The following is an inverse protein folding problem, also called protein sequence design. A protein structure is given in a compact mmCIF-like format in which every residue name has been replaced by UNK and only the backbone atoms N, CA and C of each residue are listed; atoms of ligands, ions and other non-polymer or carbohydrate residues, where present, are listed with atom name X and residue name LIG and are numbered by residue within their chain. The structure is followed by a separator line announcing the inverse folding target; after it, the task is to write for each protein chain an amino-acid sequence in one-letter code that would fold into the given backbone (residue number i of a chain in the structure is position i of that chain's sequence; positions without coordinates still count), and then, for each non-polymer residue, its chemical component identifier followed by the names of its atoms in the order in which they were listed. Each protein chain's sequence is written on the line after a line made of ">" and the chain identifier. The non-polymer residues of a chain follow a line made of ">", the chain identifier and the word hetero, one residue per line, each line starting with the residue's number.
data_IF_686224952964
#
_entry.id   IF_686224952964
#
_cell.length_a   1.000
_cell.length_b   1.000
_cell.length_c   1.000
_cell.angle_alpha   90.00
_cell.angle_beta   90.00
_cell.angle_gamma   90.00
#
_symmetry.space_group_name_H-M   'P 1'
#
loop_
_entity.id
_entity.type
_entity.pdbx_description
1 polymer ?
#
# COMPACT_ATOMS: atom_id res chain seq x y z
N UNK A 1 -9.16 1.70 -16.59
CA UNK A 1 -8.72 2.29 -15.04
C UNK A 1 -9.65 1.64 -13.90
N UNK A 2 -8.68 0.96 -12.93
CA UNK A 2 -9.72 0.09 -11.88
C UNK A 2 -9.12 0.97 -10.30
N UNK A 3 -8.16 2.02 -10.39
CA UNK A 3 -7.98 2.96 -9.49
C UNK A 3 -9.43 3.72 -9.20
N UNK A 4 -9.88 3.56 -7.96
CA UNK A 4 -10.62 4.00 -7.15
C UNK A 4 -10.65 5.40 -6.02
N UNK A 5 -11.06 6.25 -6.42
CA UNK A 5 -11.01 7.33 -5.10
C UNK A 5 -11.50 6.54 -3.81
N UNK A 6 -10.74 7.08 -2.60
CA UNK A 6 -11.30 6.49 -1.43
C UNK A 6 -12.77 6.70 -0.54
N UNK A 7 -13.43 7.34 -1.14
CA UNK A 7 -14.89 7.70 -0.83
C UNK A 7 -15.92 6.51 -1.29
N UNK A 8 -15.21 5.64 -2.59
CA UNK A 8 -15.95 4.36 -3.17
C UNK A 8 -15.39 3.23 -2.05
N UNK A 9 -14.85 3.22 -1.29
CA UNK A 9 -14.70 2.41 0.26
C UNK A 9 -15.45 2.13 0.90
N UNK A 10 -16.39 2.87 1.08
CA UNK A 10 -17.99 3.29 1.89
C UNK A 10 -18.94 1.76 1.94
N UNK A 11 -18.42 1.31 3.34
CA UNK A 11 -19.43 -0.14 3.09
C UNK A 11 -18.54 -1.16 2.43
N UNK A 12 -17.85 -1.41 1.51
CA UNK A 12 -17.49 -2.41 0.60
C UNK A 12 -16.72 -3.03 1.64
N UNK A 13 -16.15 -4.26 1.12
CA UNK A 13 -14.78 -5.42 1.24
C UNK A 13 -13.58 -4.53 1.36
N UNK A 14 -13.58 -4.68 1.54
CA UNK A 14 -11.72 -4.43 1.18
C UNK A 14 -10.34 -5.08 1.80
N UNK A 15 -9.83 -5.94 0.99
CA UNK A 15 -8.65 -6.50 1.23
C UNK A 15 -7.41 -5.64 1.09
N UNK A 16 -6.54 -6.11 1.58
CA UNK A 16 -5.44 -5.10 1.98
C UNK A 16 -3.81 -5.87 2.42
N UNK A 17 -3.24 -5.54 0.94
CA UNK A 17 -1.60 -5.95 1.01
C UNK A 17 -0.67 -5.45 1.54
N UNK A 18 -0.51 -5.76 3.19
CA UNK A 18 -0.37 -5.08 4.59
C UNK A 18 1.66 -4.93 4.11
N UNK A 19 2.25 -5.57 3.85
CA UNK A 19 3.65 -5.47 3.50
C UNK A 19 4.07 -4.59 2.41
N UNK A 20 3.02 -4.15 1.27
CA UNK A 20 3.28 -3.25 0.78
C UNK A 20 2.72 -2.04 1.23
N UNK A 21 1.37 -1.86 1.61
CA UNK A 21 0.92 -0.94 2.10
C UNK A 21 2.15 -0.04 3.30
N UNK A 22 2.47 -1.26 4.50
CA UNK A 22 2.70 -1.11 5.66
C UNK A 22 4.58 -0.31 4.99
N UNK A 23 5.06 -0.81 4.47
CA UNK A 23 6.64 -0.32 3.81
C UNK A 23 6.65 1.17 3.29
N UNK A 24 5.64 1.14 2.48
CA UNK A 24 5.12 2.60 1.81
C UNK A 24 5.16 3.51 2.42
N UNK A 25 4.16 3.39 3.40
CA UNK A 25 3.72 4.43 4.65
C UNK A 25 4.88 4.81 4.88
N UNK A 26 5.54 3.39 6.17
CA UNK A 26 6.89 3.80 6.84
C UNK A 26 8.06 4.68 6.26
N UNK A 27 8.29 4.14 5.05
CA UNK A 27 9.40 4.54 4.26
C UNK A 27 9.17 6.14 3.96
N UNK A 28 8.23 6.54 4.00
CA UNK A 28 7.09 8.00 3.86
C UNK A 28 7.59 8.59 4.67
N UNK A 29 7.17 8.19 6.25
CA UNK A 29 7.34 8.48 7.83
C UNK A 29 8.55 8.94 8.01
N UNK A 30 9.58 8.29 7.29
CA UNK A 30 10.93 8.13 7.50
C UNK A 30 11.90 9.17 6.75
N UNK A 31 10.87 9.93 5.84
CA UNK A 31 11.45 10.86 5.44
C UNK A 31 11.86 9.95 4.08
N UNK A 32 12.29 9.07 3.67
CA UNK A 32 12.89 8.34 2.09
C UNK A 32 11.39 8.47 1.01
N UNK A 33 12.10 8.60 -0.04
CA UNK A 33 10.58 9.13 -1.37
C UNK A 33 10.02 8.41 -1.70
N UNK A 34 8.97 8.17 -1.33
CA UNK A 34 7.74 7.43 -2.36
C UNK A 34 7.66 8.27 -3.65
N UNK A 35 6.98 7.55 -4.83
CA UNK A 35 6.63 8.02 -5.70
C UNK A 35 5.43 7.33 -6.66
N UNK A 36 4.76 8.19 -7.01
CA UNK A 36 3.43 8.30 -8.39
C UNK A 36 4.05 7.75 -9.24
N UNK A 37 3.86 6.33 -9.56
CA UNK A 37 4.17 5.53 -10.67
C UNK A 37 3.30 5.94 -12.08
N UNK A 38 3.17 5.08 -13.03
CA UNK A 38 2.64 5.79 -14.43
C UNK A 38 1.04 5.17 -14.44
N UNK A 39 1.11 4.38 -13.19
CA UNK A 39 -0.63 3.72 -13.35
C UNK A 39 -1.11 4.42 -12.40
N UNK A 40 -0.76 5.77 -11.91
CA UNK A 40 -1.19 6.49 -10.69
C UNK A 40 -0.53 6.23 -8.83
N UNK A 41 0.20 4.91 -9.04
CA UNK A 41 -0.22 4.29 -7.16
C UNK A 41 1.36 4.96 -6.95
N UNK A 42 1.22 5.13 -5.75
CA UNK A 42 2.45 5.56 -5.05
C UNK A 42 3.02 4.06 -4.11
N UNK A 43 4.29 4.54 -4.92
CA UNK A 43 4.96 3.56 -4.63
C UNK A 43 6.49 3.96 -3.94
N UNK A 44 7.19 2.28 -3.03
CA UNK A 44 8.49 2.82 -2.43
C UNK A 44 9.55 1.45 -3.69
N UNK A 45 10.51 2.46 -4.09
CA UNK A 45 11.28 1.90 -5.28
C UNK A 45 12.60 1.36 -4.87
N UNK A 46 12.89 1.74 -3.14
CA UNK A 46 13.95 0.88 -2.34
C UNK A 46 14.16 -0.83 -3.20
N UNK A 47 13.67 -1.70 -3.44
CA UNK A 47 13.55 -3.05 -3.38
C UNK A 47 13.63 -3.87 -2.45
N UNK A 48 13.38 -3.11 -1.07
CA UNK A 48 14.08 -3.97 -0.02
C UNK A 48 12.97 -5.08 0.44
N UNK A 49 11.97 -5.21 -0.26
CA UNK A 49 10.79 -6.31 0.52
C UNK A 49 11.36 -7.59 0.78
N UNK A 50 11.49 -8.51 0.38
CA UNK A 50 12.40 -9.86 1.03
C UNK A 50 12.90 -9.44 1.85
N UNK A 51 13.43 -9.09 2.60
CA UNK A 51 14.23 -8.17 4.24
C UNK A 51 13.67 -7.84 5.30
N UNK A 52 12.34 -7.26 5.01
CA UNK A 52 11.57 -6.11 5.81
C UNK A 52 12.24 -6.52 7.26
N UNK A 53 12.25 -5.67 7.92
CA UNK A 53 11.74 -5.62 9.04
C UNK A 53 11.76 -4.62 9.87
N UNK A 54 10.38 -4.28 10.63
CA UNK A 54 10.19 -2.78 11.13
C UNK A 54 10.80 -2.46 11.65
N UNK A 55 10.66 -0.64 11.67
CA UNK A 55 11.74 0.07 12.42
C UNK A 55 10.82 0.91 12.97
N UNK A 56 11.56 1.60 14.11
CA UNK A 56 10.39 2.56 15.29
C UNK A 56 9.46 3.71 15.19
N UNK A 57 9.70 3.32 13.41
CA UNK A 57 8.44 3.97 12.75
C UNK A 57 7.24 3.22 12.38
N UNK A 58 7.21 1.47 12.88
CA UNK A 58 6.36 0.84 12.09
C UNK A 58 4.70 1.20 12.91
N UNK A 59 5.04 1.67 14.37
CA UNK A 59 3.71 1.47 14.76
C UNK A 59 2.96 2.75 14.35
N UNK A 60 3.87 3.72 14.05
CA UNK A 60 2.91 5.16 13.67
C UNK A 60 2.23 4.51 12.39
N UNK A 61 2.83 3.98 11.33
CA UNK A 61 3.02 3.94 10.07
C UNK A 61 1.38 2.98 10.12
N UNK A 62 1.34 1.98 11.40
CA UNK A 62 -0.35 1.29 11.12
C UNK A 62 -0.90 2.09 11.85
N UNK A 63 -1.00 2.79 12.87
CA UNK A 63 -1.98 4.21 13.26
C UNK A 63 -2.42 4.94 12.22
N UNK A 64 -1.34 5.36 11.44
CA UNK A 64 -1.69 6.28 10.21
C UNK A 64 -2.71 5.33 9.59
N UNK A 65 -2.21 4.05 8.82
CA UNK A 65 -2.98 2.83 8.35
C UNK A 65 -4.81 2.76 8.48
N UNK A 66 -4.46 2.67 9.88
CA UNK A 66 -5.46 2.46 10.29
C UNK A 66 -6.91 3.62 10.47
N UNK A 67 -6.23 4.94 11.01
CA UNK A 67 -7.33 6.04 11.05
C UNK A 67 -7.42 6.74 9.67
N UNK A 68 -6.82 6.25 8.50
CA UNK A 68 -7.06 6.24 6.78
C UNK A 68 -8.45 5.42 6.48
N UNK A 69 -8.08 3.88 6.79
CA UNK A 69 -8.93 3.10 6.62
C UNK A 69 -10.33 3.53 7.78
N UNK A 70 -10.17 3.43 8.70
CA UNK A 70 -11.37 4.11 9.38
C UNK A 70 -12.29 5.54 8.85
N UNK A 71 -11.46 5.88 8.30
CA UNK A 71 -12.15 7.92 7.65
C UNK A 71 -12.89 7.08 6.59
N UNK A 72 -12.51 6.00 5.71
CA UNK A 72 -13.45 5.19 4.42
C UNK A 72 -14.48 4.96 4.83
N UNK A 73 -14.25 4.28 6.43
CA UNK A 73 -15.68 3.42 6.48
C UNK A 73 -15.83 2.50 5.78
N UNK A 74 -15.04 1.10 5.43
CA UNK A 74 -15.19 0.26 4.67
C UNK A 74 -16.27 -0.83 5.78
N UNK A 75 -16.96 -1.62 5.28
CA UNK A 75 -18.16 -2.42 5.86
C UNK A 75 -17.24 -3.68 6.38
N UNK A 76 -16.18 -4.01 5.25
CA UNK A 76 -15.20 -5.25 5.86
C UNK A 76 -13.63 -5.36 5.86
N UNK A 77 -12.84 -5.54 6.68
CA UNK A 77 -11.21 -5.06 6.04
C UNK A 77 -10.63 -6.44 6.68
N UNK A 78 -9.84 -6.76 5.64
CA UNK A 78 -8.62 -7.98 5.64
C UNK A 78 -7.26 -8.08 5.36
N UNK A 79 -6.35 -7.90 6.53
CA UNK A 79 -5.14 -7.59 6.06
C UNK A 79 -4.35 -8.64 6.02
N UNK A 80 -3.54 -8.87 4.57
CA UNK A 80 -2.32 -9.97 4.38
C UNK A 80 -1.50 -9.66 4.28
N UNK A 81 -0.61 -10.48 5.33
CA UNK A 81 1.05 -10.68 5.13
C UNK A 81 1.70 -12.05 4.38
N UNK A 82 1.89 -11.95 3.58
CA UNK A 82 2.81 -12.67 2.86
C UNK A 82 3.80 -13.76 3.86
N UNK A 83 3.40 -14.73 4.20
CA UNK A 83 4.06 -16.05 5.57
C UNK A 83 5.44 -16.23 4.93
N UNK A 84 6.02 -15.97 3.74
CA UNK A 84 7.49 -16.56 3.44
C UNK A 84 8.19 -15.32 4.01
N UNK A 85 7.54 -13.86 4.21
CA UNK A 85 8.55 -12.76 5.40
C UNK A 85 8.49 -13.13 6.03
N UNK A 86 9.73 -12.99 7.01
CA UNK A 86 10.07 -13.62 8.26
C UNK A 86 9.54 -12.61 9.14
N UNK A 87 9.08 -13.46 10.30
CA UNK A 87 8.13 -12.89 11.84
C UNK A 87 7.03 -12.39 11.14
N UNK A 88 6.60 -12.75 10.13
CA UNK A 88 5.08 -11.75 9.89
C UNK A 88 4.14 -12.77 10.74
N UNK A 89 4.05 -13.38 11.11
CA UNK A 89 3.28 -14.22 11.97
C UNK A 89 3.14 -13.17 13.48
N UNK A 90 4.37 -12.63 14.05
CA UNK A 90 4.56 -11.21 15.52
C UNK A 90 4.27 -10.07 14.62
N UNK A 91 4.07 -9.83 13.62
CA UNK A 91 3.95 -8.51 12.74
C UNK A 91 2.55 -8.63 12.87
N UNK A 92 1.81 -9.67 12.46
CA UNK A 92 0.28 -9.79 12.34
C UNK A 92 -0.02 -9.60 13.83
N UNK A 93 0.09 -10.02 14.95
CA UNK A 93 -0.15 -9.74 16.25
C UNK A 93 0.27 -8.55 16.60
N UNK A 94 1.30 -7.80 16.22
CA UNK A 94 1.37 -6.52 16.35
C UNK A 94 0.42 -5.52 16.32
N UNK A 95 0.21 -6.21 14.34
CA UNK A 95 -1.05 -5.03 13.96
C UNK A 95 -2.34 -5.25 14.55
N UNK A 96 -2.43 -6.42 15.16
CA UNK A 96 -4.07 -6.72 15.38
C UNK A 96 -4.13 -5.90 16.99
N UNK A 97 -3.16 -5.81 17.64
CA UNK A 97 -2.55 -5.46 18.79
C UNK A 97 -3.09 -3.44 18.78
N UNK A 98 -2.72 -3.23 18.06
CA UNK A 98 -2.39 -1.79 17.52
C UNK A 98 -3.81 -1.42 16.81
N UNK A 99 -4.55 -2.36 16.38
CA UNK A 99 -6.16 -1.78 15.58
C UNK A 99 -6.87 -2.45 16.62
N UNK A 100 -6.58 -2.67 18.06
CA UNK A 100 -7.50 -3.38 18.88
C UNK A 100 -8.34 -4.28 18.26
N UNK A 101 -7.85 -5.21 17.26
CA UNK A 101 -8.40 -6.71 17.02
C UNK A 101 -9.71 -5.92 15.51
N UNK A 102 -9.84 -4.48 15.37
CA UNK A 102 -10.37 -4.25 14.74
C UNK A 102 -10.48 -4.65 13.19
N UNK A 103 -9.36 -4.45 12.75
CA UNK A 103 -9.64 -5.37 11.33
C UNK A 103 -9.16 -6.99 11.01
N UNK A 104 -9.75 -7.72 10.14
CA UNK A 104 -8.45 -9.05 10.23
C UNK A 104 -7.38 -9.20 9.82
N UNK A 105 -6.74 -9.69 10.38
CA UNK A 105 -4.96 -9.90 9.92
C UNK A 105 -5.11 -11.19 10.02
N UNK A 106 -4.08 -11.55 8.66
CA UNK A 106 -3.70 -12.75 8.39
C UNK A 106 -2.17 -13.00 8.28
N UNK A 107 -1.99 -14.14 7.96
CA UNK A 107 -0.77 -14.24 7.14
C UNK A 107 -1.09 -15.65 6.23
N UNK A 108 -0.51 -15.15 4.83
CA UNK A 108 -1.05 -16.84 4.30
C UNK A 108 0.51 -16.80 3.37
N UNK A 109 0.33 -17.86 2.68
CA UNK A 109 1.59 -18.23 1.37
C UNK A 109 0.84 -17.68 -0.43
N UNK A 110 -0.30 -17.36 0.00
CA UNK A 110 -1.56 -17.35 -1.07
C UNK A 110 -2.06 -16.00 -1.24
N UNK A 111 -1.51 -15.00 -0.84
CA UNK A 111 -1.59 -13.80 -0.42
C UNK A 111 -2.54 -12.85 -2.10
N UNK A 112 -1.48 -13.61 -2.85
CA UNK A 112 -2.05 -13.10 -4.63
C UNK A 112 -3.80 -13.37 -4.85
N UNK A 113 -3.61 -14.70 -4.40
CA UNK A 113 -5.08 -15.39 -4.61
C UNK A 113 -6.22 -14.95 -3.64
N UNK A 114 -5.97 -14.98 -2.40
CA UNK A 114 -7.50 -14.38 -1.70
C UNK A 114 -7.37 -12.93 -1.47
N UNK A 115 -6.40 -11.91 -1.77
CA UNK A 115 -6.73 -10.67 -1.64
C UNK A 115 -7.77 -10.18 -3.10
N UNK A 116 -7.46 -11.15 -4.26
CA UNK A 116 -8.13 -10.47 -5.25
C UNK A 116 -9.87 -11.44 -5.17
N UNK A 117 -10.26 -12.26 -4.18
CA UNK A 117 -11.65 -12.08 -3.97
C UNK A 117 -12.44 -11.12 -3.18
N UNK A 118 -11.69 -9.78 -3.11
CA UNK A 118 -12.47 -8.80 -2.31
C UNK A 118 -12.53 -7.62 -3.28
N UNK A 119 -13.57 -6.96 -2.88
CA UNK A 119 -14.37 -5.93 -3.85
C UNK A 119 -13.58 -4.78 -4.27
N UNK A 120 -12.29 -4.03 -3.43
CA UNK A 120 -11.46 -3.95 -3.30
C UNK A 120 -10.31 -4.16 -2.93
N UNK A 121 -9.29 -3.72 -3.73
CA UNK A 121 -7.86 -3.78 -3.01
C UNK A 121 -6.80 -2.48 -3.07
N UNK A 122 -6.47 -2.87 -2.09
CA UNK A 122 -5.29 -1.86 -1.29
C UNK A 122 -3.93 -2.43 -1.66
N UNK A 123 -3.40 -2.88 -3.20
CA UNK A 123 -1.81 -3.41 -3.21
C UNK A 123 -1.39 -2.13 -4.67
N UNK A 124 0.35 -2.82 -4.68
CA UNK A 124 0.69 -1.67 -5.43
C UNK A 124 1.76 -2.94 -6.37
N UNK A 125 1.72 -4.55 -6.13
CA UNK A 125 2.08 -5.47 -6.77
C UNK A 125 1.39 -5.28 -8.32
N UNK A 126 1.73 -5.21 -9.23
CA UNK A 126 1.09 -5.19 -10.62
C UNK A 126 0.39 -6.53 -10.58
N UNK A 127 0.49 -7.68 -10.41
CA UNK A 127 0.07 -9.02 -10.53
C UNK A 127 -1.22 -8.91 -9.78
N UNK A 128 -1.35 -8.45 -8.93
CA UNK A 128 -2.66 -8.09 -7.98
C UNK A 128 -3.14 -6.93 -8.45
N UNK A 129 -3.01 -5.71 -8.93
CA UNK A 129 -3.72 -4.49 -9.56
C UNK A 129 -4.14 -5.25 -11.18
N UNK A 130 -3.61 -5.90 -11.72
CA UNK A 130 -3.85 -6.58 -12.84
C UNK A 130 -5.46 -7.73 -12.53
N UNK A 131 -5.25 -8.15 -11.38
CA UNK A 131 -5.92 -9.22 -10.90
C UNK A 131 -7.61 -8.55 -10.55
N UNK A 132 -6.87 -7.75 -10.00
CA UNK A 132 -8.18 -6.99 -8.82
C UNK A 132 -9.28 -6.42 -9.88
N UNK A 133 -10.76 -6.28 -9.21
CA UNK A 133 -11.85 -5.52 -9.17
C UNK A 133 -11.70 -4.03 -9.69
N UNK A 134 -11.49 -3.75 -8.40
CA UNK A 134 -11.18 -2.32 -8.24
C UNK A 134 -9.62 -2.10 -7.36
N UNK A 135 -9.06 -0.91 -7.38
CA UNK A 135 -7.70 -0.74 -6.46
C UNK A 135 -8.21 0.54 -5.92
N UNK A 136 -7.81 0.64 -4.65
CA UNK A 136 -7.45 1.70 -3.71
C UNK A 136 -6.21 2.07 -3.79
N UNK A 137 -5.60 3.47 -3.78
CA UNK A 137 -3.74 3.38 -3.22
C UNK A 137 -4.14 4.08 -2.03
N UNK A 138 -4.20 3.20 -0.35
CA UNK A 138 -4.09 3.38 0.63
C UNK A 138 -3.01 3.92 1.18
N UNK A 139 -1.71 3.47 0.64
CA UNK A 139 -0.68 4.26 1.06
C UNK A 139 -0.79 5.67 0.69
N UNK A 140 -0.70 6.16 -0.72
CA UNK A 140 -1.41 7.68 -1.09
C UNK A 140 -2.17 8.30 -0.18
N UNK A 141 -3.15 7.13 0.33
CA UNK A 141 -4.24 8.35 1.42
C UNK A 141 -3.55 8.18 2.84
N UNK A 142 -3.33 7.37 3.10
CA UNK A 142 -2.06 7.44 4.75
C UNK A 142 -1.23 8.76 4.74
N UNK A 143 -0.45 8.51 3.83
CA UNK A 143 0.77 9.55 3.53
C UNK A 143 0.50 10.68 3.55
N UNK A 144 -0.87 11.26 2.63
CA UNK A 144 -1.36 12.34 2.60
C UNK A 144 -2.06 13.08 3.79
N UNK A 145 -2.48 12.20 4.47
CA UNK A 145 -3.09 12.49 5.67
C UNK A 145 -2.03 12.74 6.84
N UNK A 146 -1.10 12.27 6.98
CA UNK A 146 0.26 12.46 7.24
C UNK A 146 1.07 13.55 7.06
N UNK A 147 0.32 14.87 6.05
CA UNK A 147 0.92 15.80 5.39
C UNK A 147 2.22 15.49 4.65
N UNK A 148 2.30 14.12 4.18
CA UNK A 148 3.65 13.68 3.34
C UNK A 148 3.20 13.88 1.79
N UNK A 149 4.06 14.57 0.77
CA UNK A 149 3.56 14.18 -0.74
C UNK A 149 4.29 13.42 -1.58
N UNK A 150 3.90 12.47 -2.08
CA UNK A 150 4.87 11.54 -2.95
C UNK A 150 5.37 12.44 -4.18
N UNK A 151 6.37 11.86 -4.75
CA UNK A 151 7.43 12.61 -6.07
C UNK A 151 6.89 12.44 -7.11
N UNK A 152 6.29 13.10 -8.20
CA UNK A 152 6.28 12.14 -9.23
C UNK A 152 7.73 11.83 -9.95
N UNK A 153 7.68 10.32 -10.23
CA UNK A 153 8.43 9.35 -11.03
C UNK A 153 9.42 10.06 -12.43
N UNK A 154 8.17 10.39 -12.94
CA UNK A 154 8.70 11.59 -14.75
C UNK A 154 7.88 12.76 -13.95
N UNK A 155 9.02 13.95 -14.25
CA UNK A 155 8.71 15.31 -14.51
C UNK A 155 8.57 15.22 -15.85
N UNK A 156 7.47 16.26 -16.39
CA UNK A 156 7.12 16.61 -17.74
C UNK A 156 7.97 17.01 -19.14
N UNK A 157 8.77 16.91 -18.48
CA UNK A 157 10.14 16.66 -19.23
C UNK A 157 10.77 15.35 -19.98
N UNK A 158 9.62 14.40 -19.52
CA UNK A 158 10.44 13.05 -20.12
C UNK A 158 9.59 12.69 -21.50
N UNK A 159 8.80 13.76 -21.91
CA UNK A 159 7.85 13.03 -22.75
C UNK A 159 8.15 13.32 -24.22
N UNK A 160 8.98 13.87 -24.45
CA UNK A 160 9.90 14.08 -26.25
C UNK A 160 11.26 13.54 -26.10
N UNK A 161 11.44 12.12 -27.07
CA UNK A 161 12.41 12.29 -27.94
C UNK A 161 13.26 13.24 -28.81
N UNK A 162 14.34 14.24 -28.27
CA UNK A 162 14.94 14.52 -29.61
C UNK A 162 15.95 14.09 -29.20
N UNK A 163 16.24 12.71 -30.21
CA UNK A 163 17.44 12.45 -30.71
C UNK A 163 18.51 13.68 -31.48
N UNK A 164 19.38 14.10 -30.84
CA UNK A 164 20.20 15.65 -31.46
C UNK A 164 20.84 14.11 -32.38
N UNK A 165 20.70 14.13 -33.87
CA UNK A 165 21.02 13.78 -34.55
C UNK A 165 22.58 14.66 -35.23
N UNK A 166 24.03 14.71 -34.62
CA UNK A 166 25.15 15.53 -35.15
C UNK A 166 24.72 15.35 -36.70
N UNK A 167 25.24 16.75 -37.30
CA UNK A 167 25.46 17.22 -38.12
C UNK A 167 26.73 16.69 -38.86
#
# INVERSE_FOLDING_TARGET
>A
MKLVPPHIVRGSDLGVDGFNVIITVERALAGDPVYVCTDGIVRDLSLSYSSYKPSDLFDKAVETIADTIRSMSPGRVTIYLDSPISKSGLIAKRIREITSEEFEVKTSNRVDSEILSHEIVASSDSRIIEGAKAIVDLAHAAISRAGISPKKLFTDRGMLGEYDRPT
#
